data_IF_520863602211
#
_entry.id   IF_520863602211
#
_cell.length_a   1.000
_cell.length_b   1.000
_cell.length_c   1.000
_cell.angle_alpha   90.00
_cell.angle_beta   90.00
_cell.angle_gamma   90.00
#
_symmetry.space_group_name_H-M   'P 1'
#
loop_
_entity.id
_entity.type
_entity.pdbx_description
1 polymer ?
#
# COMPACT_ATOMS: atom_id res chain seq x y z
N UNK A 1 8.77 -0.16 14.85
CA UNK A 1 7.95 -0.50 13.82
C UNK A 1 8.43 -1.56 12.91
N UNK A 2 8.18 -3.24 13.06
CA UNK A 2 8.20 -4.00 12.05
C UNK A 2 7.51 -3.40 11.00
N UNK A 3 8.75 -3.70 9.58
CA UNK A 3 8.26 -3.47 8.32
C UNK A 3 7.51 -4.79 8.35
N UNK A 4 6.31 -4.57 7.06
CA UNK A 4 5.70 -5.46 6.10
C UNK A 4 6.43 -6.62 5.74
N UNK A 5 7.82 -6.48 5.59
CA UNK A 5 9.06 -7.80 5.21
C UNK A 5 9.38 -8.32 6.25
N UNK A 6 9.63 -7.58 7.67
CA UNK A 6 10.02 -8.10 8.66
C UNK A 6 8.47 -9.11 9.29
N UNK A 7 7.03 -8.74 9.06
CA UNK A 7 6.14 -9.34 9.70
C UNK A 7 5.75 -10.34 8.92
N UNK A 8 6.30 -10.24 7.53
CA UNK A 8 5.78 -11.34 6.65
C UNK A 8 6.63 -12.95 6.74
N UNK A 9 8.36 -12.43 7.09
CA UNK A 9 8.77 -13.09 7.19
C UNK A 9 8.94 -13.70 8.52
N UNK A 10 8.30 -13.19 9.51
CA UNK A 10 8.09 -13.82 11.41
C UNK A 10 7.19 -14.83 10.75
N UNK A 11 5.82 -14.46 10.05
CA UNK A 11 4.26 -15.37 10.08
C UNK A 11 4.95 -16.22 9.48
N UNK A 12 6.32 -16.19 8.31
CA UNK A 12 6.68 -17.58 7.58
C UNK A 12 7.10 -18.44 8.97
N UNK A 13 8.26 -17.61 9.96
CA UNK A 13 9.11 -18.34 10.63
C UNK A 13 8.24 -19.35 11.86
N UNK A 14 6.82 -18.74 11.93
CA UNK A 14 5.99 -19.18 13.31
C UNK A 14 5.18 -20.28 12.48
N UNK A 15 5.19 -20.44 10.87
CA UNK A 15 4.46 -20.90 10.60
C UNK A 15 3.20 -20.86 10.14
N UNK A 16 2.28 -19.61 10.10
CA UNK A 16 1.24 -19.05 10.05
C UNK A 16 1.01 -18.63 8.64
N UNK A 17 2.22 -18.00 8.08
CA UNK A 17 2.12 -18.94 6.28
C UNK A 17 3.12 -19.97 5.96
N UNK A 18 3.00 -20.00 4.85
CA UNK A 18 4.02 -20.86 4.53
C UNK A 18 4.29 -20.56 2.56
N UNK A 19 5.52 -20.59 2.20
CA UNK A 19 5.40 -20.36 0.89
C UNK A 19 6.33 -22.04 -0.09
N UNK A 20 5.66 -22.04 -1.08
CA UNK A 20 6.68 -22.99 -2.31
C UNK A 20 7.80 -22.64 -2.66
N UNK A 21 8.13 -23.35 -3.35
CA UNK A 21 9.55 -23.15 -4.45
C UNK A 21 8.83 -22.26 -5.29
N UNK A 22 7.95 -22.29 -5.53
CA UNK A 22 7.21 -21.30 -6.56
C UNK A 22 6.52 -19.71 -6.25
N UNK A 23 7.28 -19.63 -5.29
CA UNK A 23 6.71 -18.56 -4.60
C UNK A 23 5.13 -18.85 -4.09
N UNK A 24 4.37 -19.21 -4.22
CA UNK A 24 2.55 -19.35 -3.56
C UNK A 24 2.82 -18.99 -2.14
N UNK A 25 1.84 -18.83 -2.06
CA UNK A 25 1.90 -18.44 -0.30
C UNK A 25 0.49 -18.87 0.12
N UNK A 26 0.35 -19.76 1.52
CA UNK A 26 -0.85 -20.41 1.79
C UNK A 26 -0.49 -19.91 3.38
N UNK A 27 -1.61 -19.76 3.82
CA UNK A 27 -2.21 -19.35 5.17
C UNK A 27 -2.91 -20.69 6.27
N UNK A 28 -2.16 -20.66 7.13
CA UNK A 28 -3.35 -21.55 7.94
C UNK A 28 -4.68 -21.71 8.47
N UNK A 29 -5.55 -22.19 9.03
CA UNK A 29 -6.99 -21.44 9.49
C UNK A 29 -6.49 -20.09 10.14
N UNK A 30 -7.08 -19.16 10.27
CA UNK A 30 -7.29 -17.76 10.93
C UNK A 30 -7.50 -18.26 12.85
N UNK A 31 -8.29 -19.60 12.51
CA UNK A 31 -8.64 -19.73 14.19
C UNK A 31 -7.31 -20.51 14.90
N UNK A 32 -6.14 -20.87 14.38
CA UNK A 32 -5.06 -20.90 15.06
C UNK A 32 -4.79 -20.08 14.65
N UNK A 33 -4.13 -18.80 14.73
CA UNK A 33 -3.94 -17.62 15.04
C UNK A 33 -4.17 -16.79 15.92
N UNK A 34 -3.16 -16.41 17.00
CA UNK A 34 -3.36 -15.98 18.11
C UNK A 34 -4.43 -14.56 17.27
N UNK A 35 -5.54 -14.15 18.24
CA UNK A 35 -6.47 -13.00 17.76
C UNK A 35 -5.78 -11.57 17.23
N UNK A 36 -4.64 -10.95 18.13
CA UNK A 36 -4.66 -9.74 18.21
C UNK A 36 -3.13 -10.21 17.26
N UNK A 37 -3.20 -11.37 16.42
CA UNK A 37 -1.99 -11.49 14.96
C UNK A 37 -2.72 -12.01 13.64
N UNK A 38 -3.92 -11.81 14.06
CA UNK A 38 -4.69 -12.45 12.74
C UNK A 38 -4.88 -11.30 11.60
N UNK A 39 -5.81 -10.25 11.68
CA UNK A 39 -5.88 -9.22 10.86
C UNK A 39 -4.49 -9.38 10.03
N UNK A 40 -3.43 -8.60 10.77
CA UNK A 40 -1.77 -8.67 9.91
C UNK A 40 -1.46 -10.00 9.33
N UNK A 41 -1.81 -10.93 9.84
CA UNK A 41 -1.46 -12.14 8.84
C UNK A 41 -2.33 -12.22 7.86
N UNK A 42 -3.73 -12.47 7.77
CA UNK A 42 -4.41 -11.97 6.87
C UNK A 42 -3.96 -11.10 5.44
N UNK A 43 -3.48 -9.56 6.03
CA UNK A 43 -3.37 -8.54 5.42
C UNK A 43 -2.09 -9.11 4.75
N UNK A 44 -0.81 -9.91 5.36
CA UNK A 44 0.45 -10.07 4.88
C UNK A 44 0.04 -11.25 3.91
N UNK A 45 -1.09 -11.95 3.84
CA UNK A 45 -1.12 -13.14 2.99
C UNK A 45 -1.92 -12.47 1.75
N UNK A 46 -2.95 -12.12 1.66
CA UNK A 46 -3.56 -11.29 0.52
C UNK A 46 -2.84 -9.98 -0.22
N UNK A 47 -1.99 -9.08 0.83
CA UNK A 47 -1.31 -8.12 0.11
C UNK A 47 -0.24 -9.28 -0.74
N UNK A 48 0.39 -10.02 -0.25
CA UNK A 48 1.79 -10.80 -0.91
C UNK A 48 0.56 -11.64 -2.18
N UNK A 49 -0.29 -11.81 -2.26
CA UNK A 49 -1.10 -12.76 -3.49
C UNK A 49 -1.65 -11.74 -4.35
N UNK A 50 -1.62 -10.23 -4.11
CA UNK A 50 -2.25 -9.44 -5.46
C UNK A 50 -0.67 -8.48 -5.76
N UNK A 51 -0.02 -8.43 -4.92
CA UNK A 51 1.06 -6.98 -4.99
C UNK A 51 2.74 -7.63 -4.79
N UNK A 52 2.59 -9.04 -4.52
CA UNK A 52 4.08 -9.71 -3.92
C UNK A 52 4.80 -9.28 -2.91
N UNK A 53 5.79 -9.10 -2.97
CA UNK A 53 7.06 -7.81 -1.88
C UNK A 53 6.48 -6.71 -1.96
N UNK A 54 6.07 -5.95 -2.55
CA UNK A 54 5.46 -4.31 -2.46
C UNK A 54 4.41 -4.16 -1.52
N UNK A 55 3.63 -5.40 -1.31
CA UNK A 55 2.48 -5.72 -0.10
C UNK A 55 1.86 -4.12 0.19
N UNK A 56 2.19 -3.22 0.90
CA UNK A 56 1.72 -1.83 1.51
C UNK A 56 2.68 -0.95 1.55
N UNK A 57 3.87 -0.87 0.94
CA UNK A 57 4.94 0.18 0.83
C UNK A 57 4.20 1.45 0.46
N UNK A 58 3.48 1.72 -0.90
CA UNK A 58 2.56 2.57 -1.33
C UNK A 58 2.18 3.70 0.10
N UNK A 59 1.31 3.06 1.22
CA UNK A 59 0.97 3.69 2.04
C UNK A 59 2.28 4.76 3.03
N UNK A 60 3.10 4.45 3.02
CA UNK A 60 4.31 4.98 3.64
C UNK A 60 4.94 5.91 2.41
N UNK A 61 4.99 5.84 1.33
CA UNK A 61 5.37 6.89 0.47
C UNK A 61 3.85 7.92 -0.08
N UNK A 62 3.02 7.44 -0.27
CA UNK A 62 1.95 8.22 -0.32
C UNK A 62 1.88 9.06 0.88
N UNK A 63 1.78 9.18 2.10
CA UNK A 63 1.86 9.59 3.78
C UNK A 63 2.84 10.37 3.20
N UNK A 64 4.35 10.21 3.35
CA UNK A 64 5.10 11.18 3.21
C UNK A 64 5.03 12.13 2.17
N UNK A 65 4.63 12.23 0.89
CA UNK A 65 3.75 12.73 -0.19
C UNK A 65 3.20 14.14 0.46
N UNK A 66 1.83 13.27 0.99
CA UNK A 66 1.24 14.21 2.04
C UNK A 66 1.48 15.13 2.85
N UNK A 67 2.02 14.42 3.84
CA UNK A 67 2.60 15.26 4.56
C UNK A 67 3.76 16.06 4.23
N UNK A 68 4.65 16.25 3.04
CA UNK A 68 5.21 17.04 2.66
C UNK A 68 4.07 17.95 1.71
N UNK A 69 3.69 17.69 0.98
CA UNK A 69 2.37 18.31 1.01
C UNK A 69 1.60 19.74 1.67
N UNK A 70 1.40 18.86 2.52
CA UNK A 70 0.50 19.92 4.33
C UNK A 70 1.88 20.54 4.60
N UNK A 71 3.39 20.31 4.58
CA UNK A 71 4.33 21.17 5.34
C UNK A 71 3.77 22.62 4.07
N UNK A 72 4.20 22.27 2.76
CA UNK A 72 4.26 23.49 1.50
C UNK A 72 2.86 24.79 2.17
N UNK A 73 1.64 23.97 2.22
CA UNK A 73 0.36 24.00 2.19
C UNK A 73 0.62 24.83 3.83
N UNK A 74 1.30 24.76 4.97
CA UNK A 74 1.29 25.48 6.16
C UNK A 74 2.88 26.61 5.95
N UNK A 75 2.99 26.53 5.25
CA UNK A 75 4.65 27.55 4.80
C UNK A 75 5.71 27.40 5.48
N UNK A 76 5.53 25.75 5.86
CA UNK A 76 6.91 25.30 6.31
C UNK A 76 8.51 25.22 5.46
N UNK A 77 7.86 24.32 4.25
CA UNK A 77 8.87 24.77 3.06
C UNK A 77 8.39 24.83 1.59
N UNK A 78 8.86 25.56 0.64
CA UNK A 78 8.79 26.23 -0.40
C UNK A 78 8.33 25.03 -1.50
N UNK A 79 7.89 25.82 -2.41
CA UNK A 79 7.25 24.70 -3.44
C UNK A 79 8.11 23.73 -4.21
N UNK A 80 9.45 24.40 -3.85
CA UNK A 80 11.02 23.54 -5.09
C UNK A 80 10.82 22.79 -3.49
N UNK A 81 11.46 22.66 -2.43
CA UNK A 81 11.56 22.00 -1.40
C UNK A 81 10.40 21.05 -1.17
N UNK A 82 9.28 20.99 -2.08
CA UNK A 82 8.17 20.04 -1.52
C UNK A 82 8.22 19.08 -2.80
N UNK A 83 8.49 19.70 -3.58
CA UNK A 83 8.68 19.31 -5.26
C UNK A 83 10.25 18.25 -5.14
N UNK A 84 10.81 18.78 -4.79
CA UNK A 84 12.15 17.55 -4.68
C UNK A 84 12.26 16.90 -3.58
N UNK A 85 11.26 16.93 -2.81
CA UNK A 85 11.02 15.48 -1.73
C UNK A 85 9.87 14.58 -2.67
N UNK A 86 8.98 15.16 -2.78
CA UNK A 86 7.97 13.88 -3.60
C UNK A 86 8.41 13.96 -4.84
N UNK A 87 9.24 14.16 -5.82
CA UNK A 87 9.53 13.62 -7.20
C UNK A 87 10.32 12.33 -6.90
N UNK A 88 11.41 12.23 -6.68
CA UNK A 88 11.85 10.75 -5.87
C UNK A 88 11.24 9.91 -5.68
N UNK A 89 9.89 9.84 -4.87
CA UNK A 89 9.13 9.18 -4.28
C UNK A 89 7.80 8.89 -5.48
N UNK A 90 7.44 9.51 -6.09
CA UNK A 90 6.45 9.43 -7.46
C UNK A 90 7.09 8.72 -8.37
N UNK A 91 8.25 8.91 -8.67
CA UNK A 91 8.94 8.37 -9.46
C UNK A 91 9.45 6.63 -9.37
N UNK A 92 9.36 6.39 -7.66
CA UNK A 92 9.71 5.01 -7.21
C UNK A 92 8.51 4.22 -7.17
N UNK A 93 7.49 5.01 -7.01
CA UNK A 93 5.83 4.45 -7.11
C UNK A 93 5.40 3.94 -8.39
N UNK A 94 6.25 5.10 -9.84
CA UNK A 94 5.57 4.97 -10.91
C UNK A 94 6.65 3.54 -11.24
N UNK A 95 7.41 3.39 -10.58
CA UNK A 95 8.51 1.85 -11.05
C UNK A 95 8.21 0.77 -10.20
N UNK A 96 7.35 0.86 -9.48
CA UNK A 96 6.96 -0.46 -8.68
C UNK A 96 5.79 -0.96 -8.64
N UNK A 97 4.87 -0.21 -9.15
CA UNK A 97 3.84 -0.36 -9.54
C UNK A 97 3.29 -0.53 -10.97
N UNK A 98 2.38 -1.14 -11.12
CA UNK A 98 1.68 -0.96 -12.79
C UNK A 98 0.57 -0.12 -12.48
N UNK A 99 -0.13 0.26 -11.55
CA UNK A 99 -1.14 1.10 -12.30
C UNK A 99 -1.30 2.11 -10.96
N UNK A 100 -2.07 2.98 -10.89
CA UNK A 100 -2.81 3.99 -10.02
C UNK A 100 -3.44 2.87 -9.14
N UNK A 101 -3.97 2.48 -9.55
CA UNK A 101 -5.15 0.80 -8.75
C UNK A 101 -4.04 0.02 -7.82
N UNK A 102 -3.16 -0.38 -7.65
CA UNK A 102 -2.13 -1.06 -7.64
C UNK A 102 -1.21 -0.09 -6.26
N UNK A 103 -1.14 1.15 -6.77
CA UNK A 103 -0.76 2.26 -5.41
C UNK A 103 -2.38 1.98 -4.60
N UNK A 104 -3.28 2.55 -5.07
CA UNK A 104 -4.36 2.97 -4.11
C UNK A 104 -4.25 1.71 -3.23
N UNK A 105 -4.65 0.15 -3.75
CA UNK A 105 -4.48 -1.41 -2.97
C UNK A 105 -3.72 -1.36 -1.69
N UNK A 106 -1.85 -0.92 -2.29
CA UNK A 106 -0.93 -1.13 -1.45
C UNK A 106 -1.26 -0.49 -0.22
N UNK A 107 -1.89 1.06 -0.28
CA UNK A 107 -1.68 2.06 0.66
C UNK A 107 -3.27 1.34 1.43
N UNK A 108 -4.01 0.74 1.34
CA UNK A 108 -5.58 0.23 2.16
C UNK A 108 -4.58 -0.81 2.75
N UNK A 109 -4.01 -1.70 1.73
CA UNK A 109 -2.96 -2.89 2.82
C UNK A 109 -2.61 -2.28 4.08
N UNK A 110 -1.85 -1.34 3.49
CA UNK A 110 -0.84 -0.51 4.94
C UNK A 110 -1.40 -0.10 6.12
N UNK A 111 -2.88 0.80 5.30
CA UNK A 111 -3.67 1.20 6.35
C UNK A 111 -4.43 0.11 7.51
N UNK A 112 -4.68 -1.00 6.51
CA UNK A 112 -5.32 -2.23 7.74
C UNK A 112 -4.13 -3.29 8.60
N UNK A 113 -2.81 -3.13 7.88
CA UNK A 113 -1.82 -3.49 8.66
C UNK A 113 -1.57 -2.68 10.02
N UNK A 114 -1.36 -1.42 9.54
CA UNK A 114 -0.85 -0.66 10.55
C UNK A 114 -2.55 -0.50 11.75
N UNK A 115 -3.23 -0.62 11.37
CA UNK A 115 -4.61 -0.50 12.02
C UNK A 115 -5.02 -1.62 12.92
N UNK A 116 -4.47 -2.81 12.34
CA UNK A 116 -4.66 -3.97 13.06
C UNK A 116 -6.03 -3.96 12.52
N UNK A 117 -6.92 -3.69 11.60
CA UNK A 117 -8.16 -4.13 11.48
C UNK A 117 -8.68 -4.04 10.30
N UNK A 118 -9.25 -4.71 9.66
CA UNK A 118 -9.65 -5.25 8.29
C UNK A 118 -10.91 -4.41 8.20
N UNK A 119 -12.38 -4.45 8.90
CA UNK A 119 -13.67 -4.26 8.95
C UNK A 119 -13.51 -2.59 9.36
N UNK A 120 -12.63 -2.21 9.61
CA UNK A 120 -12.65 -0.43 9.93
C UNK A 120 -13.76 0.41 8.70
N UNK A 121 -14.82 1.48 8.77
CA UNK A 121 -15.32 2.21 7.68
C UNK A 121 -14.37 2.24 7.21
N UNK A 122 -13.48 3.30 7.60
CA UNK A 122 -12.84 3.96 6.46
C UNK A 122 -12.04 3.13 5.45
N UNK A 123 -11.86 1.88 5.33
CA UNK A 123 -11.55 1.37 4.07
C UNK A 123 -12.48 1.16 2.72
N UNK A 124 -13.66 1.33 3.44
CA UNK A 124 -14.76 1.69 2.14
C UNK A 124 -14.53 3.08 1.48
N UNK A 125 -14.65 4.08 2.32
CA UNK A 125 -14.20 5.53 2.21
C UNK A 125 -13.07 5.60 1.47
N UNK A 126 -11.65 4.89 1.86
CA UNK A 126 -10.84 4.82 0.89
C UNK A 126 -10.56 3.82 -0.31
N UNK A 127 -11.62 2.89 -0.58
CA UNK A 127 -11.77 2.22 -1.76
C UNK A 127 -12.70 2.81 -2.83
N UNK A 128 -13.85 3.74 -2.50
CA UNK A 128 -14.79 4.73 -2.91
C UNK A 128 -13.85 6.19 -3.24
N UNK A 129 -12.95 6.07 -2.77
CA UNK A 129 -11.90 7.43 -3.39
C UNK A 129 -11.14 7.03 -4.13
N UNK A 130 -10.26 6.31 -3.82
CA UNK A 130 -9.49 5.60 -5.00
C UNK A 130 -10.51 5.15 -6.30
N UNK A 131 -11.33 4.90 -6.33
CA UNK A 131 -12.37 4.09 -7.67
C UNK A 131 -12.88 6.06 -8.22
N UNK A 132 -13.20 6.65 -7.58
CA UNK A 132 -13.10 7.83 -7.57
C UNK A 132 -12.11 9.20 -8.44
N UNK A 133 -11.08 8.18 -7.57
CA UNK A 133 -9.47 9.29 -8.05
C UNK A 133 -9.18 8.88 -9.61
N UNK A 134 -9.39 7.12 -9.53
CA UNK A 134 -8.81 6.72 -10.68
C UNK A 134 -10.14 6.98 -12.37
N UNK A 135 -11.32 7.35 -12.10
CA UNK A 135 -12.09 7.70 -12.54
C UNK A 135 -11.55 9.55 -13.22
N UNK A 136 -11.80 9.99 -12.65
CA UNK A 136 -11.02 11.29 -12.37
C UNK A 136 -9.81 11.64 -13.32
N UNK A 137 -8.21 10.69 -12.82
CA UNK A 137 -7.24 10.55 -13.76
C UNK A 137 -7.61 10.22 -15.05
N UNK A 138 -8.40 9.54 -15.48
CA UNK A 138 -8.42 8.77 -16.73
C UNK A 138 -9.37 9.67 -17.40
N UNK A 139 -9.93 11.06 -17.04
CA UNK A 139 -11.01 11.80 -17.74
C UNK A 139 -10.59 12.72 -17.91
N UNK A 140 -9.91 13.60 -16.77
CA UNK A 140 -9.11 14.77 -17.04
C UNK A 140 -7.66 14.84 -17.64
N UNK A 141 -6.55 13.62 -18.10
CA UNK A 141 -5.64 13.89 -18.65
C UNK A 141 -5.28 12.79 -19.32
N UNK A 142 -6.49 12.42 -19.97
CA UNK A 142 -6.33 11.72 -21.33
C UNK A 142 -5.83 10.37 -21.35
N UNK A 143 -6.04 9.34 -21.54
CA UNK A 143 -6.01 7.95 -21.48
C UNK A 143 -4.22 7.44 -22.00
N UNK A 144 -3.75 8.38 -22.84
CA UNK A 144 -2.50 8.60 -22.54
C UNK A 144 -1.46 8.97 -21.93
N UNK A 145 -1.61 10.18 -21.25
CA UNK A 145 -1.06 9.94 -20.00
C UNK A 145 -0.50 8.28 -18.64
N UNK A 146 -1.95 7.50 -19.20
CA UNK A 146 -2.01 6.23 -18.23
C UNK A 146 -1.07 5.33 -18.90
N UNK A 147 -1.26 5.34 -20.59
CA UNK A 147 -0.60 4.41 -21.59
C UNK A 147 1.18 4.59 -21.36
N UNK A 148 1.75 5.76 -20.91
CA UNK A 148 2.65 6.60 -20.54
C UNK A 148 3.56 5.54 -19.33
N UNK A 149 2.35 5.63 -18.31
CA UNK A 149 3.12 4.69 -17.29
C UNK A 149 4.20 3.80 -17.31
N UNK A 150 4.43 2.86 -18.38
CA UNK A 150 4.57 1.63 -18.79
C UNK A 150 6.36 2.35 -19.04
#
# INVERSE_FOLDING_TARGET
>A
RASYRHAFETYLKKGYLSMDEDGYVDIISISEIPEDEQCRTWVCYDAYGHLDTRGVDAWDYVRIMRITGLCYQCGYISLEECLDQCLPIAQRLQKEYGSFEEIFESYIYGYQFWKNDSDDDRIYFYRRAAGEAVENIQSEYNTELVKDWE
#
